data_IF_364634397145
#
_entry.id   IF_364634397145
#
_cell.length_a   1.000
_cell.length_b   1.000
_cell.length_c   1.000
_cell.angle_alpha   90.00
_cell.angle_beta   90.00
_cell.angle_gamma   90.00
#
_symmetry.space_group_name_H-M   'P 1'
#
loop_
_entity.id
_entity.type
_entity.pdbx_description
1 polymer ?
#
# COMPACT_ATOMS: atom_id res chain seq x y z
N UNK A 1 -7.00 -29.87 -9.16
CA UNK A 1 -6.20 -29.15 -8.88
C UNK A 1 -6.10 -28.17 -7.81
N UNK A 2 -5.20 -27.92 -6.96
CA UNK A 2 -4.93 -27.11 -6.06
C UNK A 2 -5.42 -25.80 -6.96
N UNK A 3 -6.06 -25.16 -6.21
CA UNK A 3 -6.07 -23.83 -6.33
C UNK A 3 -4.52 -22.81 -6.20
N UNK A 4 -4.76 -22.14 -7.40
CA UNK A 4 -3.20 -20.90 -6.77
C UNK A 4 -4.11 -19.89 -6.40
N UNK A 5 -3.16 -19.53 -5.26
CA UNK A 5 -3.64 -17.98 -5.05
C UNK A 5 -3.78 -17.42 -5.80
N UNK A 6 -5.17 -16.65 -6.16
CA UNK A 6 -5.23 -15.52 -6.60
C UNK A 6 -4.25 -14.41 -6.32
N UNK A 7 -3.81 -13.62 -6.97
CA UNK A 7 -2.95 -12.07 -7.00
C UNK A 7 -4.00 -11.26 -6.02
N UNK A 8 -3.55 -10.77 -5.44
CA UNK A 8 -3.72 -9.63 -4.10
C UNK A 8 -4.30 -9.05 -5.36
N UNK A 9 -5.86 -8.41 -5.08
CA UNK A 9 -6.87 -7.85 -5.40
C UNK A 9 -6.89 -6.25 -4.45
N UNK A 10 -7.93 -5.56 -5.17
CA UNK A 10 -7.87 -4.23 -4.56
C UNK A 10 -8.95 -3.64 -5.11
N UNK A 11 -10.43 -3.99 -4.61
CA UNK A 11 -11.69 -3.50 -5.93
C UNK A 11 -11.46 -4.30 -7.44
N UNK A 12 -11.17 -5.32 -7.35
CA UNK A 12 -10.89 -5.88 -8.70
C UNK A 12 -9.70 -5.59 -9.42
N UNK A 13 -8.64 -4.90 -9.02
CA UNK A 13 -7.93 -4.59 -9.81
C UNK A 13 -6.48 -5.21 -8.89
N UNK A 14 -5.60 -5.80 -9.65
CA UNK A 14 -4.71 -6.60 -9.16
C UNK A 14 -3.45 -6.08 -8.86
N UNK A 15 -2.82 -5.89 -7.69
CA UNK A 15 -1.63 -5.44 -7.41
C UNK A 15 -0.40 -6.28 -7.34
N UNK A 16 0.60 -5.87 -7.95
CA UNK A 16 1.85 -6.96 -7.14
C UNK A 16 3.17 -6.30 -7.20
N UNK A 17 4.65 -6.53 -6.72
CA UNK A 17 5.59 -5.54 -6.51
C UNK A 17 6.34 -6.48 -7.90
N UNK A 18 6.18 -7.61 -8.56
CA UNK A 18 6.78 -8.08 -9.62
C UNK A 18 6.30 -6.97 -10.71
N UNK A 19 7.20 -7.02 -11.64
CA UNK A 19 7.25 -6.58 -13.12
C UNK A 19 6.11 -6.99 -14.02
N UNK A 20 5.89 -8.39 -13.60
CA UNK A 20 5.48 -8.75 -14.63
C UNK A 20 4.17 -9.68 -13.89
N UNK A 21 3.36 -10.04 -14.62
CA UNK A 21 2.48 -11.28 -13.98
C UNK A 21 2.18 -12.24 -14.65
N UNK A 22 2.67 -13.40 -14.14
CA UNK A 22 2.60 -14.55 -14.83
C UNK A 22 0.90 -15.02 -15.44
N UNK A 23 1.35 -15.37 -16.90
CA UNK A 23 0.30 -15.99 -17.60
C UNK A 23 -0.54 -15.06 -18.17
N UNK A 24 0.08 -13.76 -18.17
CA UNK A 24 -0.69 -12.72 -18.59
C UNK A 24 -0.03 -11.64 -18.94
N UNK A 25 0.30 -11.43 -20.37
CA UNK A 25 1.09 -10.69 -20.86
C UNK A 25 0.76 -9.12 -20.70
N UNK A 26 1.93 -7.93 -20.65
CA UNK A 26 1.29 -6.51 -20.64
C UNK A 26 1.12 -5.92 -22.18
N UNK A 27 -0.38 -5.53 -22.22
CA UNK A 27 -0.33 -4.98 -23.57
C UNK A 27 -0.05 -3.98 -23.33
N UNK A 28 0.11 -2.92 -22.57
CA UNK A 28 0.48 -1.15 -22.57
C UNK A 28 0.61 -1.08 -20.47
N UNK A 29 1.59 0.10 -20.71
CA UNK A 29 1.97 0.74 -19.81
C UNK A 29 1.59 2.03 -19.58
N UNK A 30 0.57 2.62 -18.70
CA UNK A 30 -0.14 3.89 -18.55
C UNK A 30 0.39 4.46 -18.22
N UNK A 31 0.85 4.62 -16.67
CA UNK A 31 1.89 5.61 -15.52
C UNK A 31 1.93 4.92 -14.86
N UNK A 32 2.40 6.00 -14.23
CA UNK A 32 3.21 6.13 -12.72
C UNK A 32 1.97 6.26 -11.98
N UNK A 33 1.27 5.33 -10.66
CA UNK A 33 0.25 5.77 -9.71
C UNK A 33 0.63 5.62 -8.57
N UNK A 34 0.25 6.90 -7.43
CA UNK A 34 0.43 6.65 -6.35
C UNK A 34 -0.70 6.64 -5.16
N UNK A 35 -0.65 6.07 -4.47
CA UNK A 35 -1.37 6.27 -3.10
C UNK A 35 -0.56 7.10 -1.59
N UNK A 36 -1.78 7.29 -0.92
CA UNK A 36 -0.52 7.88 0.18
C UNK A 36 -2.04 8.02 1.65
N UNK A 37 -1.21 7.39 2.71
CA UNK A 37 -2.17 7.57 3.70
C UNK A 37 -1.24 8.07 5.18
N UNK A 38 -1.83 8.87 5.62
CA UNK A 38 -0.54 9.82 7.56
C UNK A 38 -1.68 9.22 8.39
N UNK A 39 -0.71 8.96 9.65
CA UNK A 39 -1.60 9.03 10.92
C UNK A 39 -0.91 10.70 11.57
N UNK A 40 -1.94 11.02 11.82
CA UNK A 40 -1.41 12.83 12.56
C UNK A 40 -0.84 12.20 13.61
N UNK A 41 -0.54 13.69 14.74
CA UNK A 41 0.03 13.94 15.32
C UNK A 41 -0.38 13.45 16.23
N UNK A 42 -1.58 13.64 16.93
CA UNK A 42 -2.37 12.80 18.19
C UNK A 42 -2.29 11.40 17.69
N UNK A 43 -2.63 11.16 16.82
CA UNK A 43 -2.89 9.22 16.62
C UNK A 43 -1.33 8.88 17.10
N UNK A 44 -0.04 9.27 16.54
CA UNK A 44 1.03 8.83 16.21
C UNK A 44 1.50 8.72 17.64
N UNK A 45 1.66 9.82 18.61
CA UNK A 45 1.77 10.23 19.89
C UNK A 45 0.62 9.61 20.93
N UNK A 46 -0.21 9.50 20.76
CA UNK A 46 -1.14 8.31 21.71
C UNK A 46 -0.70 6.58 21.66
N UNK A 47 -0.21 6.15 19.73
CA UNK A 47 0.31 5.35 19.81
C UNK A 47 1.86 5.10 20.78
N UNK A 48 3.17 5.93 20.19
CA UNK A 48 4.28 6.10 21.34
C UNK A 48 3.71 6.08 22.64
N UNK A 49 3.17 6.57 23.67
CA UNK A 49 2.65 6.58 24.87
C UNK A 49 2.56 5.18 25.20
N UNK A 50 1.55 4.14 24.18
CA UNK A 50 1.56 3.05 24.52
C UNK A 50 2.58 2.19 24.19
N UNK A 51 3.37 2.41 23.55
CA UNK A 51 4.45 1.59 23.59
C UNK A 51 5.50 2.00 24.56
N UNK A 52 5.58 2.62 25.07
CA UNK A 52 6.24 3.14 26.60
C UNK A 52 5.88 2.33 27.79
N UNK A 53 5.21 1.96 27.31
CA UNK A 53 3.53 1.12 28.69
C UNK A 53 4.26 -0.58 28.65
N UNK A 54 4.67 -0.49 27.34
CA UNK A 54 4.84 -2.33 27.18
C UNK A 54 6.44 -2.22 26.51
N UNK A 55 6.68 -3.49 28.37
CA UNK A 55 8.28 -3.38 28.62
C UNK A 55 8.41 -4.90 27.54
N UNK A 56 9.39 -4.68 26.47
CA UNK A 56 9.88 -5.79 25.77
C UNK A 56 8.77 -7.01 24.54
N UNK A 57 7.83 -6.14 24.40
CA UNK A 57 7.16 -6.40 23.02
C UNK A 57 6.56 -5.56 22.28
N UNK A 58 6.28 -5.75 21.22
CA UNK A 58 6.05 -5.47 19.93
C UNK A 58 4.31 -4.49 20.61
N UNK A 59 4.41 -3.28 20.27
CA UNK A 59 2.76 -2.76 20.42
C UNK A 59 1.69 -3.49 19.07
N UNK A 60 0.70 -3.96 19.29
CA UNK A 60 -0.80 -4.31 18.66
C UNK A 60 -1.27 -2.91 17.53
N UNK A 61 -1.57 -2.55 18.67
CA UNK A 61 -1.64 -0.94 18.17
C UNK A 61 -1.47 -0.26 17.43
N UNK A 62 -0.16 -0.18 17.80
CA UNK A 62 0.88 0.85 16.69
C UNK A 62 1.20 -0.25 15.22
N UNK A 63 0.95 -1.47 15.49
CA UNK A 63 1.08 -2.36 14.16
C UNK A 63 -0.29 -2.69 13.11
N UNK A 64 -1.54 -2.11 14.21
CA UNK A 64 -2.55 -2.23 13.72
C UNK A 64 -2.74 -1.08 12.34
N UNK A 65 -2.03 -0.03 13.23
CA UNK A 65 -2.37 1.27 12.63
C UNK A 65 -1.13 1.26 11.51
N UNK A 66 -0.14 1.31 11.39
CA UNK A 66 0.77 0.98 10.27
C UNK A 66 0.05 0.18 8.92
N UNK A 67 -0.57 -1.16 9.49
CA UNK A 67 -1.28 -1.98 8.78
C UNK A 67 -2.29 -0.96 8.41
N UNK A 68 -3.24 -0.56 8.91
CA UNK A 68 -4.14 0.75 8.35
C UNK A 68 -3.76 1.65 7.07
N UNK A 69 -2.79 2.26 7.71
CA UNK A 69 -2.33 3.30 6.64
C UNK A 69 -1.51 2.59 5.55
N UNK A 70 -0.81 1.23 5.07
CA UNK A 70 -0.40 0.29 4.33
C UNK A 70 -1.74 0.28 3.48
N UNK A 71 -2.86 -0.36 4.00
CA UNK A 71 -3.94 -0.64 3.04
C UNK A 71 -4.86 0.66 2.88
N UNK A 72 -4.75 2.10 3.20
CA UNK A 72 -5.14 2.98 2.94
C UNK A 72 -4.44 3.51 1.34
N UNK A 73 -3.36 3.31 1.85
CA UNK A 73 -2.11 3.84 0.70
C UNK A 73 -2.53 3.23 -0.85
N UNK A 74 -2.62 1.57 -0.62
CA UNK A 74 -2.45 0.65 -1.40
C UNK A 74 -4.00 0.76 -2.10
N UNK A 75 -4.84 0.99 -1.51
CA UNK A 75 -6.47 0.96 -1.90
C UNK A 75 -6.47 2.78 -2.87
N UNK A 76 -5.88 3.73 -2.52
CA UNK A 76 -5.94 4.97 -2.98
C UNK A 76 -5.09 4.73 -4.75
N UNK A 77 -4.05 3.80 -4.65
CA UNK A 77 -3.48 3.92 -6.04
C UNK A 77 -4.31 3.08 -6.47
N UNK A 78 -4.78 2.12 -6.10
CA UNK A 78 -5.45 0.85 -7.10
C UNK A 78 -6.96 1.69 -7.66
N UNK A 79 -7.41 2.96 -7.05
CA UNK A 79 -8.25 3.65 -7.29
C UNK A 79 -7.77 4.77 -8.30
N UNK A 80 -6.87 5.29 -8.17
CA UNK A 80 -6.10 5.98 -9.12
C UNK A 80 -5.48 5.00 -10.34
N UNK A 81 -5.44 4.08 -10.32
CA UNK A 81 -5.30 2.76 -11.65
C UNK A 81 -6.49 2.62 -12.30
N UNK A 82 -7.62 2.23 -11.14
CA UNK A 82 -8.93 1.87 -12.48
C UNK A 82 -9.80 2.99 -13.33
N UNK A 83 -9.28 4.59 -12.33
CA UNK A 83 -9.39 5.54 -13.10
C UNK A 83 -8.97 5.34 -14.71
N UNK A 84 -7.70 4.83 -14.85
CA UNK A 84 -7.22 5.47 -16.03
C UNK A 84 -7.50 4.10 -16.70
N UNK A 85 -8.33 2.99 -16.33
CA UNK A 85 -8.85 1.77 -16.99
C UNK A 85 -7.85 1.08 -17.22
N UNK A 86 -6.94 0.46 -16.07
CA UNK A 86 -5.65 -0.36 -15.92
C UNK A 86 -6.47 -1.68 -15.15
N UNK A 87 -5.87 -2.74 -15.80
CA UNK A 87 -6.24 -4.16 -15.52
C UNK A 87 -5.45 -4.77 -13.86
N UNK A 88 -4.02 -3.85 -13.62
CA UNK A 88 -3.04 -4.13 -12.91
C UNK A 88 -2.00 -3.54 -12.80
N UNK A 89 -2.00 -3.28 -11.43
CA UNK A 89 -0.92 -2.08 -11.08
C UNK A 89 1.04 -2.92 -10.72
N UNK A 90 1.91 -3.20 -11.52
CA UNK A 90 2.60 -3.67 -11.28
C UNK A 90 4.30 -2.85 -10.67
N UNK A 91 5.36 -3.28 -10.37
CA UNK A 91 6.61 -2.86 -9.24
C UNK A 91 5.98 -2.04 -8.24
N UNK A 92 5.14 -2.53 -7.50
CA UNK A 92 4.53 -1.65 -6.41
C UNK A 92 5.24 -1.41 -5.34
N UNK A 93 6.08 -0.51 -4.67
CA UNK A 93 6.18 -0.08 -3.70
C UNK A 93 6.41 0.11 -2.40
N UNK A 94 6.38 0.20 -1.70
CA UNK A 94 5.74 0.96 -0.09
C UNK A 94 6.86 1.41 0.56
N UNK A 95 6.64 3.17 1.07
CA UNK A 95 7.61 3.97 1.30
C UNK A 95 6.77 4.12 2.82
N UNK A 96 7.58 4.37 3.93
CA UNK A 96 7.63 4.70 5.31
C UNK A 96 7.95 6.19 5.46
N UNK A 97 7.62 6.93 5.96
CA UNK A 97 8.51 8.25 6.49
C UNK A 97 7.77 8.96 7.24
N UNK A 98 8.61 9.23 8.60
CA UNK A 98 8.24 9.87 9.70
C UNK A 98 8.51 11.09 9.67
N UNK A 99 7.65 12.36 9.97
CA UNK A 99 7.98 13.96 9.26
C UNK A 99 7.64 14.43 10.13
N UNK A 100 7.78 15.71 10.39
CA UNK A 100 7.30 16.68 11.11
C UNK A 100 8.05 17.11 12.55
N UNK A 101 7.16 18.10 13.53
CA UNK A 101 8.50 18.86 14.35
C UNK A 101 8.33 17.60 15.60
N UNK A 102 9.15 17.46 15.56
CA UNK A 102 9.36 16.06 16.81
C UNK A 102 8.90 14.51 16.30
N UNK A 103 9.12 14.21 14.91
CA UNK A 103 8.61 13.09 14.59
C UNK A 103 7.19 12.86 14.31
N UNK A 104 6.36 13.57 14.27
CA UNK A 104 4.99 13.47 15.11
C UNK A 104 3.97 13.17 14.12
N UNK A 105 4.45 13.06 12.59
CA UNK A 105 3.33 12.31 11.26
C UNK A 105 4.18 11.39 10.91
N UNK A 106 3.17 9.93 10.71
CA UNK A 106 3.64 9.10 9.75
C UNK A 106 2.96 9.38 8.27
N UNK A 107 3.92 9.09 7.66
CA UNK A 107 3.13 8.94 6.17
C UNK A 107 3.67 7.43 4.73
N UNK A 108 2.68 7.05 4.71
CA UNK A 108 3.10 5.62 3.72
C UNK A 108 2.87 5.80 2.47
N UNK A 109 3.52 6.07 1.92
CA UNK A 109 3.45 6.04 -0.06
C UNK A 109 3.33 4.62 -0.42
N UNK A 110 2.09 4.39 -0.99
CA UNK A 110 2.55 3.42 -2.58
C UNK A 110 2.66 3.86 -3.67
N UNK A 111 3.59 3.29 -4.46
CA UNK A 111 3.84 3.41 -5.73
C UNK A 111 3.76 2.28 -6.40
N UNK A 112 3.51 2.32 -8.29
CA UNK A 112 3.98 1.47 -8.90
C UNK A 112 3.31 1.67 -10.34
N UNK A 113 3.10 0.72 -11.30
CA UNK A 113 2.66 1.19 -12.50
C UNK A 113 1.98 0.51 -13.45
N UNK A 114 0.78 1.34 -13.81
CA UNK A 114 -0.23 0.97 -13.70
C UNK A 114 -0.45 0.47 -15.59
N UNK A 115 -1.24 -0.40 -15.77
CA UNK A 115 -1.01 -1.50 -16.92
C UNK A 115 -2.26 -2.18 -17.62
N UNK A 116 -2.36 -2.21 -18.48
CA UNK A 116 -3.09 -2.96 -19.41
C UNK A 116 -2.50 -4.33 -19.72
N UNK A 117 -3.54 -5.42 -20.02
CA UNK A 117 -3.28 -6.64 -19.66
C UNK A 117 -3.83 -7.00 -21.10
N UNK A 118 -3.47 -8.14 -21.71
CA UNK A 118 -3.63 -8.60 -23.27
C UNK A 118 -5.43 -9.21 -22.91
N UNK A 119 -6.33 -9.19 -23.86
CA UNK A 119 -7.14 -10.18 -23.45
C UNK A 119 -6.83 -11.23 -23.55
#
# INVERSE_FOLDING_TARGET
EAARAAPPYYGGMILTTTHEIEGRRIERYLRIVFGEASAGANVLRDLLAQIRDIVGGRSGAYEAELRRARETALAEMAEAARRLGADAVVGVDLDYEVLGSGNSMLMVTASGTAVKLAP
#
